data_IF_343421219602
#
_entry.id   IF_343421219602
#
_cell.length_a   1.000
_cell.length_b   1.000
_cell.length_c   1.000
_cell.angle_alpha   90.00
_cell.angle_beta   90.00
_cell.angle_gamma   90.00
#
_symmetry.space_group_name_H-M   'P 1'
#
loop_
_entity.id
_entity.type
_entity.pdbx_description
1 polymer ?
#
# COMPACT_ATOMS: atom_id res chain seq x y z
N UNK A 1 -36.35 -1.14 -23.65
CA UNK A 1 -36.67 -0.99 -22.16
C UNK A 1 -34.88 -0.90 -21.87
N UNK A 2 -34.14 0.14 -21.97
CA UNK A 2 -32.90 0.54 -21.28
C UNK A 2 -32.62 -0.32 -19.63
N UNK A 3 -31.83 -1.08 -20.17
CA UNK A 3 -31.19 -1.73 -19.51
C UNK A 3 -31.16 -0.68 -17.81
N UNK A 4 -31.73 -0.94 -16.80
CA UNK A 4 -31.67 -0.33 -14.98
C UNK A 4 -30.17 -0.25 -15.12
N UNK A 5 -29.71 0.87 -14.59
CA UNK A 5 -28.41 1.28 -14.51
C UNK A 5 -28.13 0.69 -13.11
N UNK A 6 -27.16 -0.17 -13.13
CA UNK A 6 -26.99 -0.87 -12.24
C UNK A 6 -27.24 0.41 -11.13
N UNK A 7 -27.72 -0.28 -9.45
CA UNK A 7 -26.70 0.63 -8.81
C UNK A 7 -25.25 1.35 -8.25
N UNK A 8 -25.48 2.49 -8.45
CA UNK A 8 -23.99 2.85 -8.16
C UNK A 8 -23.29 2.47 -7.03
N UNK A 9 -22.24 2.04 -6.74
CA UNK A 9 -21.42 1.46 -5.56
C UNK A 9 -21.10 2.35 -4.35
N UNK A 10 -21.27 1.97 -3.35
CA UNK A 10 -21.10 2.79 -2.40
C UNK A 10 -19.19 3.20 -1.97
N UNK A 11 -18.87 4.26 -1.80
CA UNK A 11 -17.39 4.08 -1.44
C UNK A 11 -17.12 4.27 -0.18
N UNK A 12 -18.21 4.10 0.80
CA UNK A 12 -17.81 3.96 2.27
C UNK A 12 -16.67 2.99 2.97
N UNK A 13 -16.97 1.69 2.20
CA UNK A 13 -16.07 0.53 3.15
C UNK A 13 -14.62 1.13 2.68
N UNK A 14 -14.25 1.29 1.28
CA UNK A 14 -12.97 1.85 0.35
C UNK A 14 -12.45 2.58 1.39
N UNK A 15 -13.13 3.79 1.30
CA UNK A 15 -12.83 5.01 2.29
C UNK A 15 -12.13 4.82 3.70
N UNK A 16 -12.80 3.35 4.65
CA UNK A 16 -12.39 3.16 5.77
C UNK A 16 -11.27 2.23 5.50
N UNK A 17 -11.76 1.60 4.89
CA UNK A 17 -10.20 0.76 4.41
C UNK A 17 -8.79 1.62 4.20
N UNK A 18 -8.82 2.10 3.13
CA UNK A 18 -7.95 3.25 2.66
C UNK A 18 -7.52 4.23 4.06
N UNK A 19 -8.92 4.83 4.94
CA UNK A 19 -7.94 5.43 6.21
C UNK A 19 -7.31 4.63 7.20
N UNK A 20 -7.51 2.72 7.43
CA UNK A 20 -7.07 2.43 7.80
C UNK A 20 -5.24 1.81 7.19
N UNK A 21 -5.51 1.24 6.34
CA UNK A 21 -4.00 1.44 5.40
C UNK A 21 -3.15 2.60 6.00
N UNK A 22 -3.40 4.35 5.84
CA UNK A 22 -3.11 5.02 6.17
C UNK A 22 -2.40 4.83 7.96
N UNK A 23 -3.45 4.77 8.27
CA UNK A 23 -2.90 4.52 10.49
C UNK A 23 -2.17 3.63 9.93
N UNK A 24 -1.92 2.34 9.58
CA UNK A 24 -1.31 1.42 10.21
C UNK A 24 0.13 1.45 9.19
N UNK A 25 -0.18 1.65 8.05
CA UNK A 25 0.95 2.10 7.47
C UNK A 25 2.01 3.64 8.00
N UNK A 26 1.59 4.30 8.39
CA UNK A 26 2.22 5.64 8.85
C UNK A 26 2.57 5.02 10.68
N UNK A 27 1.80 4.38 11.33
CA UNK A 27 2.23 3.60 12.64
C UNK A 27 3.69 2.83 12.30
N UNK A 28 3.23 1.48 11.51
CA UNK A 28 4.57 0.99 10.97
C UNK A 28 5.78 1.34 10.67
N UNK A 29 5.97 2.76 10.29
CA UNK A 29 7.22 3.40 9.39
C UNK A 29 7.74 4.15 11.11
N UNK A 30 6.64 4.72 11.85
CA UNK A 30 7.03 5.37 13.07
C UNK A 30 7.77 4.47 14.01
N UNK A 31 7.34 3.15 14.10
CA UNK A 31 7.57 1.96 15.25
C UNK A 31 9.02 1.50 14.34
N UNK A 32 9.01 1.10 12.72
CA UNK A 32 10.09 0.62 12.20
C UNK A 32 11.18 1.70 13.03
N UNK A 33 11.20 2.78 12.78
CA UNK A 33 12.20 3.65 13.38
C UNK A 33 12.38 3.68 14.21
N UNK A 34 11.75 3.51 15.45
CA UNK A 34 11.89 3.82 16.78
C UNK A 34 12.65 2.10 17.09
N UNK A 35 12.43 0.79 16.52
CA UNK A 35 12.62 -0.24 16.84
C UNK A 35 14.23 -0.35 16.35
N UNK A 36 14.75 0.33 14.90
CA UNK A 36 15.63 0.35 14.54
C UNK A 36 17.12 1.05 15.91
N UNK A 37 16.49 1.62 16.55
CA UNK A 37 17.55 1.86 17.43
C UNK A 37 17.51 1.26 18.85
N UNK A 38 17.40 -0.03 18.94
CA UNK A 38 17.33 -1.11 19.97
C UNK A 38 18.83 -1.57 19.66
N UNK A 39 18.85 -2.84 20.79
CA UNK A 39 19.98 -3.39 20.99
C UNK A 39 19.12 -4.69 21.54
N UNK A 40 19.26 -6.13 20.65
CA UNK A 40 19.51 -5.88 18.84
C UNK A 40 18.40 -5.21 18.00
N UNK A 41 18.63 -4.21 17.27
CA UNK A 41 17.85 -3.69 16.46
C UNK A 41 16.33 -4.91 15.74
N UNK A 42 15.58 -4.03 15.43
CA UNK A 42 14.24 -4.97 15.08
C UNK A 42 13.54 -3.85 13.88
N UNK A 43 12.84 -4.78 12.94
CA UNK A 43 11.96 -4.29 12.23
C UNK A 43 10.48 -5.30 12.28
N UNK A 44 10.70 -5.80 13.30
CA UNK A 44 9.58 -6.69 12.81
C UNK A 44 7.91 -6.27 13.12
N UNK A 45 7.33 -5.48 14.10
CA UNK A 45 6.12 -5.12 14.21
C UNK A 45 6.28 -3.69 12.73
N UNK A 46 7.17 -2.94 12.69
CA UNK A 46 7.59 -2.21 11.64
C UNK A 46 6.62 -2.99 10.27
N UNK A 47 7.52 -3.79 9.69
CA UNK A 47 7.12 -4.73 8.67
C UNK A 47 5.77 -5.12 8.65
N UNK A 48 5.57 -5.61 10.21
CA UNK A 48 3.79 -6.49 10.05
C UNK A 48 3.12 -5.50 9.77
N UNK A 49 2.85 -4.20 9.97
CA UNK A 49 2.30 -2.85 9.88
C UNK A 49 2.35 -1.89 9.08
N UNK A 50 3.33 -1.62 8.48
CA UNK A 50 3.56 -0.73 7.06
C UNK A 50 3.70 -1.69 6.04
N UNK A 51 4.03 -2.97 6.11
CA UNK A 51 3.63 -3.81 4.61
C UNK A 51 2.23 -4.99 4.81
N UNK A 52 3.04 -5.80 5.64
CA UNK A 52 1.98 -6.88 5.63
C UNK A 52 0.56 -6.55 6.19
N UNK A 53 -0.08 -5.33 6.88
CA UNK A 53 -1.42 -5.12 7.47
C UNK A 53 -1.84 -3.99 6.14
N UNK A 54 -1.27 -2.93 5.72
CA UNK A 54 -0.80 -2.00 4.85
C UNK A 54 -1.35 -2.98 3.71
N UNK A 55 -0.83 -4.22 3.10
CA UNK A 55 -0.66 -4.74 1.76
C UNK A 55 -1.99 -5.68 1.96
N UNK A 56 -2.71 -6.37 2.88
CA UNK A 56 -3.87 -6.85 3.01
C UNK A 56 -4.74 -6.42 3.09
N UNK A 57 -5.07 -5.19 3.72
CA UNK A 57 -6.17 -4.28 3.34
C UNK A 57 -6.26 -3.42 2.15
N UNK A 58 -5.22 -3.61 1.73
CA UNK A 58 -5.10 -2.88 0.08
C UNK A 58 -5.37 -3.50 -1.00
N UNK A 59 -5.03 -5.42 -0.28
CA UNK A 59 -5.41 -6.24 -1.37
C UNK A 59 -7.05 -6.27 -1.38
N UNK A 60 -7.86 -6.30 -0.20
CA UNK A 60 -9.38 -6.32 0.34
C UNK A 60 -9.89 -5.07 -0.32
N UNK A 61 -9.39 -3.42 -0.56
CA UNK A 61 -9.32 -2.61 -0.88
C UNK A 61 -10.20 -2.85 -2.31
N UNK A 62 -8.77 -3.14 -3.23
CA UNK A 62 -7.94 -3.43 -4.46
C UNK A 62 -8.91 -4.64 -5.16
N UNK A 63 -9.41 -6.22 -4.70
CA UNK A 63 -9.55 -7.11 -5.23
C UNK A 63 -11.14 -7.33 -4.49
N UNK A 64 -11.57 -6.98 -3.16
CA UNK A 64 -12.66 -7.67 -3.23
C UNK A 64 -13.88 -6.76 -3.14
N UNK A 65 -13.54 -5.26 -2.14
CA UNK A 65 -14.49 -4.31 -2.82
C UNK A 65 -13.71 -3.11 -3.96
N UNK A 66 -13.71 -3.85 -5.00
CA UNK A 66 -12.94 -3.15 -6.08
C UNK A 66 -13.97 -2.33 -6.71
N UNK A 67 -15.55 -2.36 -6.82
CA UNK A 67 -16.53 -1.80 -7.08
C UNK A 67 -16.08 -0.68 -6.28
N UNK A 68 -16.53 -0.72 -4.82
CA UNK A 68 -16.79 0.50 -3.88
C UNK A 68 -15.04 1.17 -4.03
N UNK A 69 -14.42 0.67 -4.37
CA UNK A 69 -12.97 1.64 -3.98
C UNK A 69 -12.37 2.15 -5.74
N UNK A 70 -13.16 1.90 -6.96
CA UNK A 70 -13.57 2.44 -8.34
C UNK A 70 -14.67 3.63 -8.00
N UNK A 71 -15.74 3.17 -7.61
CA UNK A 71 -16.50 4.54 -6.82
C UNK A 71 -15.99 5.50 -6.24
N UNK A 72 -14.95 5.17 -5.27
CA UNK A 72 -14.10 6.45 -4.41
C UNK A 72 -13.31 6.87 -5.08
N UNK A 73 -12.66 6.47 -6.31
CA UNK A 73 -12.01 7.22 -6.96
C UNK A 73 -12.17 7.87 -8.72
N UNK A 74 -14.10 8.22 -8.76
CA UNK A 74 -14.58 8.51 -9.48
C UNK A 74 -14.72 7.72 -10.79
N UNK A 75 -13.78 6.34 -10.88
CA UNK A 75 -13.65 5.03 -11.75
C UNK A 75 -14.99 4.11 -12.54
N UNK A 76 -14.74 4.36 -13.95
CA UNK A 76 -16.05 3.62 -14.46
C UNK A 76 -15.36 2.70 -15.24
N UNK A 77 -14.91 1.68 -14.83
CA UNK A 77 -14.40 -0.18 -15.13
C UNK A 77 -14.88 -0.60 -16.34
N UNK A 78 -16.75 -0.26 -16.35
CA UNK A 78 -17.61 -0.95 -17.61
C UNK A 78 -17.54 -2.22 -16.55
N UNK A 79 -18.10 -3.62 -17.25
CA UNK A 79 -18.16 -4.78 -16.70
C UNK A 79 -17.10 -5.70 -16.17
N UNK A 80 -15.70 -5.26 -16.53
CA UNK A 80 -14.57 -6.22 -15.98
C UNK A 80 -13.52 -5.03 -15.54
N UNK A 81 -12.83 -5.41 -14.05
CA UNK A 81 -12.27 -4.41 -13.09
C UNK A 81 -10.50 -5.23 -13.33
N UNK A 82 -10.09 -6.13 -13.91
CA UNK A 82 -8.88 -6.87 -13.80
C UNK A 82 -7.83 -6.20 -13.51
N UNK A 83 -7.60 -4.40 -13.98
CA UNK A 83 -6.30 -3.95 -13.59
C UNK A 83 -6.19 -3.71 -11.80
N UNK A 84 -7.17 -3.66 -11.46
CA UNK A 84 -7.20 -3.33 -9.83
C UNK A 84 -7.35 -4.64 -9.34
N UNK A 85 -8.00 -6.06 -9.42
CA UNK A 85 -7.76 -6.94 -8.81
C UNK A 85 -6.22 -7.49 -8.99
N UNK A 86 -5.37 -7.31 -10.13
CA UNK A 86 -3.81 -7.58 -10.18
C UNK A 86 -3.08 -6.62 -9.38
N UNK A 87 -3.81 -5.32 -9.11
CA UNK A 87 -2.94 -4.17 -8.31
C UNK A 87 -3.40 -5.20 -6.46
N UNK A 88 -4.18 -5.33 -6.55
CA UNK A 88 -5.00 -6.09 -5.10
C UNK A 88 -3.70 -7.14 -4.57
N UNK A 89 -4.04 -8.08 -5.81
CA UNK A 89 -2.90 -9.07 -5.88
C UNK A 89 -2.06 -9.20 -5.60
N UNK A 90 -1.24 -7.71 -6.49
CA UNK A 90 -0.09 -7.56 -6.05
C UNK A 90 0.39 -7.14 -4.66
N UNK A 91 -0.09 -6.47 -4.15
CA UNK A 91 -0.49 -6.32 -2.43
C UNK A 91 -0.49 -7.29 -1.61
N UNK A 92 -1.49 -8.36 -2.14
CA UNK A 92 -1.38 -9.29 -1.20
C UNK A 92 -0.25 -10.15 -0.85
N UNK A 93 0.28 -10.18 -2.39
CA UNK A 93 2.16 -11.24 -2.51
C UNK A 93 2.74 -10.34 -0.91
N UNK A 94 3.30 -8.81 -1.07
CA UNK A 94 3.89 -8.41 -0.70
C UNK A 94 3.77 -8.33 0.91
N UNK A 95 1.95 -8.12 1.62
CA UNK A 95 1.38 -8.55 2.84
C UNK A 95 2.20 -9.85 3.32
N UNK A 96 1.29 -10.80 2.24
CA UNK A 96 1.56 -12.15 2.98
C UNK A 96 3.15 -12.60 3.39
N UNK A 97 4.12 -12.25 2.39
CA UNK A 97 5.55 -12.48 2.45
C UNK A 97 5.64 -11.62 3.91
N UNK A 98 5.65 -10.44 4.17
CA UNK A 98 5.71 -9.35 5.03
C UNK A 98 5.34 -10.38 6.56
N UNK A 99 3.85 -11.07 6.31
CA UNK A 99 3.50 -11.81 7.72
C UNK A 99 4.05 -12.78 8.07
N UNK A 100 5.04 -13.88 6.47
CA UNK A 100 5.87 -14.94 6.81
C UNK A 100 6.78 -14.55 7.22
N UNK A 101 7.42 -13.77 6.94
CA UNK A 101 8.84 -13.02 7.26
C UNK A 101 9.22 -12.73 8.89
N UNK A 102 8.08 -12.19 9.29
CA UNK A 102 7.96 -12.18 10.63
C UNK A 102 7.79 -12.86 11.48
N UNK A 103 6.60 -13.74 11.12
CA UNK A 103 6.32 -15.23 12.02
C UNK A 103 6.85 -16.36 11.75
N UNK A 104 8.00 -16.32 10.64
CA UNK A 104 8.83 -17.26 10.49
C UNK A 104 9.98 -16.95 10.84
N UNK A 105 10.45 -15.61 11.97
CA UNK A 105 11.61 -15.15 11.73
C UNK A 105 12.95 -15.19 10.81
N UNK A 106 12.76 -14.82 9.33
CA UNK A 106 13.73 -14.65 8.27
C UNK A 106 14.89 -13.56 8.84
N UNK A 107 14.88 -12.71 9.65
CA UNK A 107 15.48 -11.86 10.26
C UNK A 107 15.49 -10.23 9.81
N UNK A 108 16.49 -9.37 10.26
CA UNK A 108 15.89 -7.87 10.29
C UNK A 108 16.60 -7.89 8.70
N UNK A 109 17.66 -8.47 7.62
CA UNK A 109 17.50 -7.75 6.40
C UNK A 109 16.83 -8.42 5.17
N UNK A 110 15.90 -9.74 5.80
CA UNK A 110 14.77 -9.62 4.96
C UNK A 110 13.39 -8.71 4.86
N UNK A 111 13.32 -8.55 6.39
CA UNK A 111 12.28 -7.49 6.50
C UNK A 111 12.69 -5.73 6.07
N UNK A 112 13.82 -5.96 6.01
CA UNK A 112 14.64 -4.66 5.46
C UNK A 112 14.32 -4.60 4.15
N UNK A 113 14.57 -5.55 3.49
CA UNK A 113 14.93 -5.34 1.85
C UNK A 113 13.03 -5.70 1.48
N UNK A 114 11.52 -5.87 2.14
CA UNK A 114 10.39 -5.66 2.25
C UNK A 114 10.10 -4.54 2.10
N UNK A 115 10.91 -3.69 2.92
CA UNK A 115 10.73 -1.85 2.99
C UNK A 115 10.92 -1.55 1.53
N UNK A 116 12.21 -1.76 1.14
CA UNK A 116 12.81 -1.78 0.23
C UNK A 116 11.96 -1.74 -1.52
N UNK A 117 11.61 -3.02 -1.53
CA UNK A 117 10.71 -3.79 -2.22
C UNK A 117 9.37 -2.40 -2.73
N UNK A 118 8.64 -2.09 -1.50
CA UNK A 118 7.85 -1.58 -1.05
C UNK A 118 7.91 -0.07 -1.78
N UNK A 119 8.84 0.67 -1.25
CA UNK A 119 9.18 1.48 -1.49
C UNK A 119 9.37 1.82 -3.00
N UNK A 120 10.34 1.29 -3.80
CA UNK A 120 10.28 1.06 -4.92
C UNK A 120 8.96 1.22 -5.97
N UNK A 121 8.52 -0.06 -5.60
CA UNK A 121 6.66 0.19 -5.78
C UNK A 121 5.70 1.41 -6.02
N UNK A 122 6.20 1.93 -4.66
CA UNK A 122 5.12 3.40 -4.24
C UNK A 122 5.45 4.29 -5.22
N UNK A 123 7.30 4.25 -4.91
CA UNK A 123 7.60 5.50 -5.99
C UNK A 123 7.92 5.46 -7.27
N UNK A 124 7.78 4.00 -8.09
CA UNK A 124 7.23 3.78 -9.19
C UNK A 124 5.52 4.49 -9.61
N UNK A 125 5.00 4.19 -8.68
CA UNK A 125 3.29 4.52 -8.76
C UNK A 125 3.24 6.06 -8.69
N UNK A 126 4.27 6.98 -7.77
CA UNK A 126 4.16 8.24 -7.84
C UNK A 126 4.66 8.75 -9.11
N UNK A 127 5.74 8.51 -9.85
CA UNK A 127 6.20 8.54 -11.48
C UNK A 127 5.30 8.52 -12.22
N UNK A 128 4.41 7.37 -12.25
CA UNK A 128 3.29 7.14 -13.24
C UNK A 128 2.06 8.26 -13.30
N UNK A 129 1.82 8.23 -12.00
CA UNK A 129 1.07 9.36 -11.56
C UNK A 129 1.06 10.95 -12.30
N UNK A 130 2.67 11.48 -11.78
CA UNK A 130 3.72 12.07 -12.40
C UNK A 130 3.80 12.37 -13.79
N UNK A 131 3.44 11.63 -14.62
CA UNK A 131 3.40 10.98 -16.25
C UNK A 131 2.43 11.33 -16.55
N UNK A 132 1.09 10.92 -15.86
CA UNK A 132 -0.15 11.14 -16.11
C UNK A 132 -0.63 12.19 -16.65
N UNK A 133 -1.56 12.47 -17.64
CA UNK A 133 -2.15 13.68 -18.66
C UNK A 133 -3.25 14.04 -17.59
N UNK A 134 -3.98 15.31 -17.66
CA UNK A 134 -5.04 16.02 -17.12
C UNK A 134 -5.94 15.26 -17.72
N UNK A 135 -6.04 14.94 -18.95
CA UNK A 135 -7.50 13.79 -19.06
C UNK A 135 -7.54 12.40 -18.74
N UNK A 136 -6.55 11.79 -18.26
CA UNK A 136 -6.45 10.28 -17.62
C UNK A 136 -6.98 10.41 -16.02
N UNK A 137 -7.25 12.07 -15.50
CA UNK A 137 -7.45 12.60 -14.27
C UNK A 137 -6.55 12.33 -13.37
N UNK A 138 -5.57 13.20 -14.03
CA UNK A 138 -4.22 13.52 -12.94
C UNK A 138 -5.00 13.95 -11.63
N UNK A 139 -4.04 13.04 -10.50
CA UNK A 139 -4.46 13.13 -9.45
C UNK A 139 -3.82 14.08 -8.39
N UNK A 140 -4.72 14.60 -7.83
CA UNK A 140 -4.83 15.50 -6.76
C UNK A 140 -3.25 16.14 -6.05
N UNK A 141 -2.99 17.31 -5.35
CA UNK A 141 -2.11 17.23 -5.42
C UNK A 141 -1.43 16.54 -3.85
N UNK A 142 -2.24 16.88 -3.26
CA UNK A 142 -2.46 16.11 -1.64
C UNK A 142 -2.24 14.85 -1.61
N UNK A 143 -2.89 13.68 -2.39
CA UNK A 143 -2.61 12.31 -2.49
C UNK A 143 -1.08 12.05 -3.20
N UNK A 144 -0.56 13.09 -4.13
CA UNK A 144 0.94 12.73 -4.91
C UNK A 144 2.03 13.11 -3.30
N UNK A 145 1.50 14.61 -2.89
CA UNK A 145 2.57 14.56 -1.77
C UNK A 145 2.33 13.07 -0.82
N UNK A 146 1.90 12.46 -0.16
CA UNK A 146 1.18 11.40 0.44
C UNK A 146 1.71 10.39 -0.03
N UNK A 147 1.58 9.87 -1.16
CA UNK A 147 2.43 8.93 -2.02
C UNK A 147 3.59 8.87 -2.04
N UNK A 148 4.63 10.35 -2.03
CA UNK A 148 5.72 10.34 -2.22
C UNK A 148 6.68 10.21 -0.60
N UNK A 149 5.75 11.12 0.37
CA UNK A 149 6.28 10.98 1.41
C UNK A 149 6.52 9.30 2.40
N UNK A 150 5.40 9.07 1.47
CA UNK A 150 5.21 7.00 2.36
C UNK A 150 5.94 6.58 1.51
N UNK A 151 6.32 6.70 0.24
CA UNK A 151 7.37 5.73 -0.27
C UNK A 151 9.03 6.17 0.21
N UNK A 152 9.43 7.03 0.26
CA UNK A 152 10.47 7.95 0.81
C UNK A 152 11.06 7.68 2.32
N UNK A 153 10.00 7.27 2.90
CA UNK A 153 9.83 7.05 4.14
C UNK A 153 9.87 5.65 4.39
N UNK A 154 9.39 4.09 3.70
CA UNK A 154 9.75 3.25 3.34
C UNK A 154 11.38 2.86 2.83
N UNK A 155 11.58 4.35 2.15
CA UNK A 155 13.22 3.48 1.45
C UNK A 155 14.18 3.75 2.57
N UNK A 156 13.86 4.96 3.29
CA UNK A 156 14.70 5.40 4.39
C UNK A 156 14.81 4.66 5.56
N UNK A 157 13.64 3.83 5.82
CA UNK A 157 13.61 2.69 6.88
C UNK A 157 14.15 1.64 6.50
N UNK A 158 13.75 0.95 5.04
CA UNK A 158 14.22 -0.06 4.39
C UNK A 158 16.25 -0.28 4.73
N UNK A 159 16.65 1.34 4.10
CA UNK A 159 18.01 1.61 3.68
C UNK A 159 19.02 1.31 5.27
N UNK A 160 18.24 2.02 6.29
CA UNK A 160 18.48 1.87 8.13
C UNK A 160 18.40 0.72 8.41
N UNK A 161 17.37 -0.48 8.03
CA UNK A 161 17.35 -2.22 8.29
C UNK A 161 18.45 -2.23 7.90
N UNK A 162 18.96 -1.99 6.36
CA UNK A 162 19.95 -2.79 5.54
C UNK A 162 21.38 -2.96 6.14
N UNK A 163 21.87 -1.28 6.69
CA UNK A 163 23.16 -1.07 7.45
C UNK A 163 23.09 -1.48 9.13
N UNK A 164 22.15 -1.62 9.44
CA UNK A 164 21.69 -2.44 10.66
C UNK A 164 22.02 -4.19 10.83
N UNK A 165 21.73 -4.59 9.62
CA UNK A 165 21.43 -6.02 9.44
C UNK A 165 23.16 -7.07 9.71
#
# INVERSE_FOLDING_TARGET
MAPDAAPAANPAISARLMLATYILGGLGIGIGMWTLQWDPPSLSLGCLLAIGATGLLSFARHSVFHRSDAARMGWDYGRRNNFQIEVGLANLAWGLVAVLAVVLGWGLAVEAVLFLVFAFYILSVLVLNLMSSRDEGRRALGPLIALAAFGMMLLVVGTWGMLAA
#
